data_IF_514060295267
#
_entry.id   IF_514060295267
#
_cell.length_a   1.000
_cell.length_b   1.000
_cell.length_c   1.000
_cell.angle_alpha   90.00
_cell.angle_beta   90.00
_cell.angle_gamma   90.00
#
_symmetry.space_group_name_H-M   'P 1'
#
loop_
_entity.id
_entity.type
_entity.pdbx_description
1 polymer ?
#
# COMPACT_ATOMS: atom_id res chain seq x y z
N UNK A 1 -2.99 0.52 -11.13
CA UNK A 1 -4.20 1.03 -10.95
C UNK A 1 -3.74 2.59 -10.99
N UNK A 2 -2.84 3.12 -9.87
CA UNK A 2 -2.38 5.02 -9.81
C UNK A 2 -2.03 5.27 -11.09
N UNK A 3 -1.07 4.27 -12.09
CA UNK A 3 -0.73 4.72 -13.67
C UNK A 3 -1.67 4.77 -14.51
N UNK A 4 -1.63 3.13 -14.82
CA UNK A 4 -2.32 2.29 -16.03
C UNK A 4 -3.87 3.02 -16.22
N UNK A 5 -4.38 3.63 -14.84
CA UNK A 5 -5.63 3.34 -14.59
C UNK A 5 -6.55 2.28 -14.79
N UNK A 6 -6.31 1.23 -14.89
CA UNK A 6 -6.63 -0.11 -15.15
C UNK A 6 -6.42 -0.86 -14.23
N UNK A 7 -6.81 -1.80 -13.71
CA UNK A 7 -6.81 -3.27 -12.78
C UNK A 7 -5.99 -3.81 -13.28
N UNK A 8 -4.22 -4.63 -13.52
CA UNK A 8 -3.68 -5.33 -14.11
C UNK A 8 -4.13 -6.71 -13.74
N UNK A 9 -4.69 -7.15 -12.87
CA UNK A 9 -5.27 -8.45 -12.87
C UNK A 9 -6.47 -8.85 -14.07
N UNK A 10 -7.63 -8.03 -13.81
CA UNK A 10 -8.63 -8.34 -14.96
C UNK A 10 -9.25 -7.27 -16.54
N UNK A 11 -8.03 -6.70 -16.28
CA UNK A 11 -8.20 -4.47 -17.10
C UNK A 11 -9.42 -3.89 -16.54
N UNK A 12 -10.40 -4.22 -15.57
CA UNK A 12 -11.48 -3.35 -15.09
C UNK A 12 -10.86 -2.08 -15.04
N UNK A 13 -11.48 -1.09 -15.52
CA UNK A 13 -11.26 0.46 -14.73
C UNK A 13 -12.19 0.92 -13.81
N UNK A 14 -12.82 0.26 -13.24
CA UNK A 14 -14.00 0.19 -12.28
C UNK A 14 -12.80 0.34 -10.84
N UNK A 15 -12.49 1.67 -10.34
CA UNK A 15 -11.62 1.71 -9.40
C UNK A 15 -12.02 2.59 -8.32
N UNK A 16 -11.70 1.74 -7.05
CA UNK A 16 -12.22 2.87 -5.91
C UNK A 16 -10.56 3.24 -5.26
N UNK A 17 -10.84 4.54 -4.94
CA UNK A 17 -9.28 4.91 -4.55
C UNK A 17 -9.95 5.15 -2.59
N UNK A 18 -9.26 4.86 -2.05
CA UNK A 18 -9.13 4.91 -0.10
C UNK A 18 -8.10 5.68 -0.35
N UNK A 19 -7.73 7.15 0.30
CA UNK A 19 -6.85 7.52 0.63
C UNK A 19 -6.35 6.98 1.77
N UNK A 20 -5.08 7.48 2.34
CA UNK A 20 -4.83 7.06 3.40
C UNK A 20 -5.02 8.14 4.71
N UNK A 21 -4.15 8.09 5.92
CA UNK A 21 -4.73 9.17 6.92
C UNK A 21 -6.22 8.67 7.89
N UNK A 22 -6.09 9.71 8.64
CA UNK A 22 -7.28 9.37 9.51
C UNK A 22 -8.38 10.55 9.64
N UNK A 23 -9.62 9.94 9.06
CA UNK A 23 -10.91 10.40 9.09
C UNK A 23 -11.75 10.18 9.89
N UNK A 24 -12.72 10.69 10.60
CA UNK A 24 -13.00 11.16 12.14
C UNK A 24 -12.39 9.60 12.92
N UNK A 25 -11.28 10.02 13.35
CA UNK A 25 -10.98 8.95 14.30
C UNK A 25 -10.44 7.82 13.95
N UNK A 26 -11.02 6.91 12.66
CA UNK A 26 -10.97 5.41 12.02
C UNK A 26 -9.20 5.68 11.38
N UNK A 27 -8.51 4.83 11.46
CA UNK A 27 -7.01 5.01 10.58
C UNK A 27 -7.27 4.42 8.90
N UNK A 28 -7.55 4.33 8.25
CA UNK A 28 -7.27 3.81 7.09
C UNK A 28 -5.94 3.17 6.06
N UNK A 29 -5.99 1.82 6.15
CA UNK A 29 -4.45 1.49 5.61
C UNK A 29 -3.44 1.71 5.66
N UNK A 30 -3.17 1.07 7.13
CA UNK A 30 -1.54 1.71 7.06
C UNK A 30 -0.55 0.92 7.67
N UNK A 31 0.71 0.59 7.54
CA UNK A 31 1.67 -0.20 7.99
C UNK A 31 2.45 0.18 9.60
N UNK A 32 1.92 -0.28 10.36
CA UNK A 32 2.50 -0.01 11.74
C UNK A 32 4.25 -0.37 11.79
N UNK A 33 5.03 0.67 12.30
CA UNK A 33 6.68 0.18 11.96
C UNK A 33 6.42 0.34 13.78
N UNK A 34 5.86 0.25 14.54
CA UNK A 34 6.08 0.30 15.97
C UNK A 34 6.13 1.67 16.65
N UNK A 35 6.38 2.18 17.11
CA UNK A 35 5.98 3.75 17.49
C UNK A 35 5.68 4.19 16.14
N UNK A 36 5.50 4.40 15.13
CA UNK A 36 5.69 5.24 13.74
C UNK A 36 4.11 4.29 12.74
N UNK A 37 3.27 5.41 12.81
CA UNK A 37 2.01 4.92 11.98
C UNK A 37 2.59 5.17 10.09
N UNK A 38 2.37 4.43 9.29
CA UNK A 38 2.94 4.69 7.93
C UNK A 38 1.70 4.99 6.82
N UNK A 39 1.37 5.87 6.38
CA UNK A 39 -0.13 5.70 5.73
C UNK A 39 -0.12 5.24 4.29
N UNK A 40 -1.25 4.70 4.06
CA UNK A 40 -1.05 3.85 2.36
C UNK A 40 -2.39 4.58 1.88
N UNK A 41 -1.95 4.79 0.65
CA UNK A 41 -3.14 5.52 -0.43
C UNK A 41 -3.66 3.87 -1.03
N UNK A 42 -5.16 3.47 -1.14
CA UNK A 42 -5.09 1.91 -1.65
C UNK A 42 -6.17 1.91 -2.74
N UNK A 43 -5.97 1.92 -4.52
CA UNK A 43 -6.46 1.35 -5.61
C UNK A 43 -6.73 -0.06 -5.59
N UNK A 44 -8.51 -0.39 -5.38
CA UNK A 44 -8.96 -1.27 -5.16
C UNK A 44 -9.87 -1.44 -6.58
N UNK A 45 -9.43 -2.70 -7.03
CA UNK A 45 -10.12 -2.60 -8.41
C UNK A 45 -12.01 -3.31 -7.76
N UNK A 46 -12.89 -2.74 -8.00
CA UNK A 46 -14.33 -3.38 -7.29
C UNK A 46 -14.86 -4.53 -8.28
N UNK A 47 -14.06 -4.94 -9.80
CA UNK A 47 -14.78 -6.20 -9.83
C UNK A 47 -14.15 -7.49 -9.48
N UNK A 48 -13.07 -7.51 -9.41
CA UNK A 48 -12.12 -8.69 -9.31
C UNK A 48 -11.14 -8.65 -7.84
N UNK A 49 -11.53 -7.75 -6.63
CA UNK A 49 -10.54 -7.40 -5.60
C UNK A 49 -8.99 -7.26 -5.46
N UNK A 50 -8.85 -7.25 -6.52
CA UNK A 50 -7.16 -6.69 -6.34
C UNK A 50 -7.26 -5.35 -6.22
N UNK A 51 -5.62 -5.05 -5.19
CA UNK A 51 -5.53 -4.04 -4.61
C UNK A 51 -4.21 -3.52 -4.96
N UNK A 52 -4.06 -2.12 -5.33
CA UNK A 52 -2.48 -1.38 -5.24
C UNK A 52 -2.24 -0.90 -3.93
N UNK A 53 -1.10 -1.04 -3.31
CA UNK A 53 -0.85 0.30 -2.35
C UNK A 53 -0.37 0.85 -2.37
N UNK A 54 -0.23 2.89 -2.18
CA UNK A 54 0.93 3.76 -2.21
C UNK A 54 1.27 3.97 -0.97
N UNK A 55 2.55 4.03 -0.42
CA UNK A 55 2.64 5.25 0.66
C UNK A 55 2.58 6.94 -0.07
N UNK A 56 2.26 7.34 1.44
CA UNK A 56 1.71 8.78 0.63
C UNK A 56 2.84 9.88 0.81
N UNK A 57 4.34 9.24 1.93
CA UNK A 57 5.22 9.84 1.98
C UNK A 57 6.08 8.97 1.47
N UNK A 58 7.10 9.62 0.58
CA UNK A 58 8.57 8.66 0.15
C UNK A 58 9.54 8.60 1.17
N UNK A 59 9.31 9.51 2.31
CA UNK A 59 10.72 9.00 3.29
C UNK A 59 10.46 8.49 4.14
N UNK A 60 9.16 7.32 4.28
CA UNK A 60 8.84 6.34 4.75
C UNK A 60 9.29 4.98 4.54
N UNK A 61 9.61 5.40 2.88
CA UNK A 61 10.40 3.98 2.93
C UNK A 61 11.79 3.76 3.23
N UNK A 62 12.46 4.96 3.77
CA UNK A 62 13.59 4.57 4.71
C UNK A 62 13.35 3.71 6.35
N UNK A 63 12.40 4.07 7.01
CA UNK A 63 11.88 3.13 7.85
C UNK A 63 11.42 1.75 7.67
N UNK A 64 10.90 1.56 6.36
CA UNK A 64 10.47 0.19 6.17
C UNK A 64 12.17 -0.21 6.00
N UNK A 65 12.84 0.10 5.17
CA UNK A 65 14.05 -0.37 4.91
C UNK A 65 14.39 -1.15 6.00
N UNK A 66 14.63 -0.38 7.16
CA UNK A 66 15.56 -0.69 8.39
C UNK A 66 14.74 -1.21 9.30
N UNK A 67 13.25 -1.86 8.96
CA UNK A 67 12.44 -2.21 9.32
C UNK A 67 12.31 -3.85 9.37
N UNK A 68 12.20 -3.84 7.72
CA UNK A 68 11.71 -4.73 7.50
C UNK A 68 12.24 -5.75 6.44
N UNK A 69 13.53 -5.08 5.59
CA UNK A 69 14.80 -5.75 4.83
C UNK A 69 15.83 -6.27 5.52
N UNK A 70 15.70 -7.22 5.50
CA UNK A 70 17.21 -8.71 6.78
C UNK A 70 18.33 -8.21 5.41
N UNK A 71 19.58 -8.02 5.73
CA UNK A 71 20.65 -8.61 5.07
C UNK A 71 20.95 -9.89 4.39
N UNK A 72 19.69 -10.76 4.82
CA UNK A 72 19.71 -12.38 4.64
C UNK A 72 19.24 -13.13 4.03
N UNK A 73 18.00 -11.95 3.84
CA UNK A 73 16.42 -12.95 3.30
C UNK A 73 16.35 -12.89 1.48
N UNK A 74 17.61 -12.39 1.04
CA UNK A 74 17.40 -12.85 -0.85
C UNK A 74 17.19 -14.28 -0.82
N UNK A 75 16.98 -14.67 -0.14
CA UNK A 75 16.60 -16.24 -0.71
C UNK A 75 15.85 -16.87 0.25
N UNK A 76 14.44 -16.46 0.17
CA UNK A 76 13.34 -17.93 -0.04
C UNK A 76 11.87 -16.53 0.01
N UNK A 77 11.34 -16.84 -1.23
CA UNK A 77 9.99 -16.14 -1.84
C UNK A 77 9.86 -17.95 -2.63
N UNK A 78 9.19 -18.86 -1.81
CA UNK A 78 8.75 -19.71 -2.77
C UNK A 78 7.35 -19.76 -3.09
#
# INVERSE_FOLDING_TARGET
MKYNKCCPKCQSTEIAIIEGGTFKGNVYNTISTGLNTIFLTRYLCTQCGFTENYLDDVNDLKKLKDKFVRPSDSTDFV
#
